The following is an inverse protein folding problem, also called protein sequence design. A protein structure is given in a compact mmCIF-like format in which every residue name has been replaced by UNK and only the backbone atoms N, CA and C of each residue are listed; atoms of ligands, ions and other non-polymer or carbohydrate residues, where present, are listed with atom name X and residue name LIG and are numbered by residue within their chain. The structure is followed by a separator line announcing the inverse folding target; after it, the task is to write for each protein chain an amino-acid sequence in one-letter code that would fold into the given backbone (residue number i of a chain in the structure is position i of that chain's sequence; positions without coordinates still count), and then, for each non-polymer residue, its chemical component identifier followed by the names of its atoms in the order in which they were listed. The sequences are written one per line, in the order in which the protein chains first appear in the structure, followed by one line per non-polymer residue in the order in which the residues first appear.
data_IF_014814472136
#
_entry.id   IF_014814472136
#
_cell.length_a   1.000
_cell.length_b   1.000
_cell.length_c   1.000
_cell.angle_alpha   90.00
_cell.angle_beta   90.00
_cell.angle_gamma   90.00
#
_symmetry.space_group_name_H-M   'P 1'
#
loop_
_entity.id
_entity.type
_entity.pdbx_description
1 polymer ?
#
# COMPACT_ATOMS: atom_id res chain seq x y z
N UNK A 1 -20.84 -3.28 25.35
CA UNK A 1 -19.59 -2.88 24.10
C UNK A 1 -19.22 -4.18 24.37
N UNK A 2 -20.02 -5.23 23.52
CA UNK A 2 -19.13 -6.38 23.01
C UNK A 2 -18.44 -6.24 22.35
N UNK A 3 -16.89 -6.43 23.29
CA UNK A 3 -15.86 -6.70 22.44
C UNK A 3 -15.69 -7.59 21.30
N UNK A 4 -15.50 -7.78 20.14
CA UNK A 4 -15.58 -8.37 19.18
C UNK A 4 -14.36 -10.19 19.55
N UNK A 5 -15.10 -10.43 20.41
CA UNK A 5 -13.94 -11.71 20.63
C UNK A 5 -13.30 -12.47 20.46
N UNK A 6 -11.99 -12.30 20.15
CA UNK A 6 -10.92 -13.07 19.29
C UNK A 6 -11.30 -14.64 19.66
N UNK A 7 -11.54 -15.12 18.98
CA UNK A 7 -11.71 -16.46 18.49
C UNK A 7 -10.07 -16.59 18.26
N UNK A 8 -9.65 -17.50 19.40
CA UNK A 8 -8.31 -18.07 19.55
C UNK A 8 -8.69 -19.32 18.21
N UNK A 9 -8.03 -19.51 17.54
CA UNK A 9 -7.77 -20.50 16.82
C UNK A 9 -8.71 -21.99 17.25
N UNK A 10 -9.05 -22.74 16.67
CA UNK A 10 -9.48 -24.20 17.46
C UNK A 10 -8.43 -25.04 17.58
N UNK A 11 -8.60 -25.62 18.74
CA UNK A 11 -7.53 -27.03 19.17
C UNK A 11 -7.38 -27.40 17.49
N UNK A 12 -8.80 -28.29 17.33
CA UNK A 12 -8.72 -28.69 15.84
C UNK A 12 -8.07 -28.04 14.96
N UNK A 13 -8.60 -26.54 14.90
CA UNK A 13 -7.82 -26.14 13.38
C UNK A 13 -6.40 -26.14 13.56
N UNK A 14 -5.66 -26.05 14.58
CA UNK A 14 -4.28 -25.87 15.36
C UNK A 14 -3.51 -27.37 15.07
N UNK A 15 -4.46 -28.36 15.26
CA UNK A 15 -4.03 -29.79 15.09
C UNK A 15 -3.78 -30.36 13.33
N UNK A 16 -4.83 -29.64 12.54
CA UNK A 16 -4.98 -29.36 11.11
C UNK A 16 -4.25 -29.10 10.52
N UNK A 17 -3.17 -27.55 11.19
CA UNK A 17 -2.51 -26.65 10.84
C UNK A 17 -0.83 -27.39 10.77
N UNK A 18 -0.68 -27.95 11.88
CA UNK A 18 0.63 -28.55 12.73
C UNK A 18 1.07 -29.73 11.30
N UNK A 19 -0.25 -30.51 10.85
CA UNK A 19 0.03 -32.13 9.97
C UNK A 19 0.37 -30.84 8.34
N UNK A 20 0.56 -29.54 8.26
CA UNK A 20 0.38 -29.05 6.85
C UNK A 20 1.77 -28.48 6.46
N UNK A 21 2.12 -27.96 5.18
CA UNK A 21 2.98 -27.34 5.18
C UNK A 21 3.33 -26.24 5.54
N UNK A 22 2.41 -25.54 6.32
CA UNK A 22 2.05 -24.67 7.02
C UNK A 22 2.76 -24.88 8.64
N UNK A 23 2.84 -26.25 9.53
CA UNK A 23 2.64 -26.23 10.67
C UNK A 23 3.71 -25.27 11.40
N UNK A 24 4.44 -24.50 10.59
CA UNK A 24 5.69 -23.51 11.66
C UNK A 24 4.50 -22.38 12.67
N UNK A 25 3.35 -22.38 11.92
CA UNK A 25 2.30 -21.23 12.42
C UNK A 25 1.67 -21.62 13.61
N UNK A 26 1.66 -22.85 13.72
CA UNK A 26 0.87 -23.10 14.69
C UNK A 26 1.48 -23.03 16.23
N UNK A 27 3.20 -23.04 16.34
CA UNK A 27 3.86 -22.69 17.26
C UNK A 27 4.78 -21.56 17.29
N UNK A 28 3.72 -20.54 16.51
CA UNK A 28 4.11 -18.58 16.81
C UNK A 28 3.31 -18.68 17.37
N UNK A 29 4.70 -17.84 18.21
CA UNK A 29 3.87 -16.20 18.85
C UNK A 29 3.30 -15.54 18.71
N UNK A 30 2.08 -15.08 18.59
CA UNK A 30 1.34 -13.38 17.95
C UNK A 30 1.18 -12.53 19.56
N UNK A 31 1.77 -11.32 18.97
CA UNK A 31 1.09 -10.34 19.95
C UNK A 31 -0.03 -10.15 20.19
N UNK A 32 -0.04 -10.29 21.81
CA UNK A 32 -1.24 -9.46 22.18
C UNK A 32 -2.57 -8.88 21.55
N UNK A 33 -3.49 -8.93 21.57
CA UNK A 33 -4.69 -8.08 20.37
C UNK A 33 -4.76 -6.50 20.90
N UNK A 34 -4.73 -6.16 21.97
CA UNK A 34 -4.44 -4.95 23.21
C UNK A 34 -3.68 -4.25 22.77
N UNK A 35 -2.04 -4.72 22.11
CA UNK A 35 -0.58 -4.33 22.21
C UNK A 35 -0.74 -3.45 21.01
N UNK A 36 -1.79 -3.82 19.87
CA UNK A 36 -1.32 -4.31 18.46
C UNK A 36 -2.68 -3.84 17.76
N UNK A 37 -3.53 -2.77 18.89
CA UNK A 37 -4.74 -2.29 17.96
C UNK A 37 -4.46 -1.04 16.82
N UNK A 38 -5.12 -1.38 16.00
CA UNK A 38 -4.91 -0.72 14.72
C UNK A 38 -3.95 -1.02 13.90
N UNK A 39 -3.17 -2.25 14.23
CA UNK A 39 -2.02 -2.77 13.60
C UNK A 39 -2.29 -3.60 12.79
N UNK A 40 -1.88 -4.25 11.54
CA UNK A 40 -2.28 -5.25 10.68
C UNK A 40 -1.02 -6.43 10.97
N UNK A 41 -0.08 -6.03 11.50
CA UNK A 41 1.02 -7.34 11.81
C UNK A 41 0.96 -8.02 12.85
N UNK A 42 0.99 -8.76 13.22
CA UNK A 42 0.75 -9.69 13.96
C UNK A 42 1.80 -10.53 15.16
N UNK A 43 2.95 -9.90 14.16
CA UNK A 43 4.26 -10.09 15.61
C UNK A 43 5.30 -9.05 15.08
N UNK A 44 6.63 -9.06 15.41
CA UNK A 44 7.62 -7.32 15.63
C UNK A 44 8.94 -8.55 15.13
N UNK A 45 9.00 -10.05 14.30
CA UNK A 45 10.34 -10.32 14.11
C UNK A 45 11.42 -9.79 13.21
N UNK A 46 12.31 -10.18 14.24
CA UNK A 46 13.72 -8.82 13.92
C UNK A 46 13.91 -9.47 12.27
N UNK A 47 14.31 -8.11 11.73
CA UNK A 47 14.68 -7.85 10.26
C UNK A 47 15.97 -9.15 9.70
N UNK A 48 15.81 -9.34 8.05
CA UNK A 48 16.25 -10.33 7.99
C UNK A 48 17.52 -9.89 7.20
N UNK A 49 18.37 -8.68 7.89
CA UNK A 49 19.76 -8.01 7.49
C UNK A 49 20.12 -8.23 8.83
N UNK A 50 19.87 -8.42 9.98
CA UNK A 50 19.96 -8.50 11.77
C UNK A 50 20.59 -9.76 12.15
N UNK A 51 21.71 -9.47 13.00
CA UNK A 51 22.75 -10.60 12.94
C UNK A 51 22.04 -11.21 14.13
N UNK A 52 20.91 -10.44 14.99
CA UNK A 52 20.44 -10.85 16.12
C UNK A 52 18.95 -11.04 16.21
N UNK A 53 18.52 -12.28 16.36
CA UNK A 53 16.74 -12.17 16.68
C UNK A 53 16.41 -12.30 18.44
N UNK A 54 15.57 -11.49 18.82
CA UNK A 54 15.31 -10.84 20.05
C UNK A 54 13.63 -11.72 20.32
N UNK A 55 13.48 -12.58 21.47
CA UNK A 55 11.95 -13.04 21.60
C UNK A 55 11.90 -12.41 22.56
N UNK A 56 10.27 -11.91 22.81
CA UNK A 56 10.23 -11.79 24.49
C UNK A 56 9.56 -13.21 25.21
N UNK A 57 9.35 -13.81 26.62
CA UNK A 57 9.10 -14.57 26.79
C UNK A 57 8.69 -13.88 28.45
N UNK A 58 7.96 -14.66 28.59
CA UNK A 58 7.26 -14.57 30.23
C UNK A 58 8.48 -15.57 31.02
N UNK A 59 9.17 -14.80 31.65
CA UNK A 59 10.00 -15.97 32.69
C UNK A 59 9.56 -16.41 34.00
N UNK A 60 8.23 -15.95 34.19
CA UNK A 60 7.07 -16.43 35.53
C UNK A 60 7.37 -15.62 36.59
N UNK A 61 8.30 -14.97 36.80
CA UNK A 61 8.33 -14.00 38.21
C UNK A 61 7.16 -12.98 38.42
N UNK A 62 6.63 -13.14 37.77
CA UNK A 62 5.17 -11.73 37.46
C UNK A 62 5.15 -10.40 37.92
N UNK A 63 6.38 -10.30 36.77
CA UNK A 63 6.91 -8.92 37.05
C UNK A 63 6.51 -7.85 35.85
N UNK A 64 5.97 -8.70 34.81
CA UNK A 64 5.01 -8.30 34.00
C UNK A 64 3.89 -6.93 34.08
N UNK A 65 4.15 -5.78 33.95
CA UNK A 65 3.24 -5.10 33.86
C UNK A 65 2.56 -5.51 32.11
N UNK A 66 1.39 -5.13 32.31
CA UNK A 66 0.73 -5.67 30.98
C UNK A 66 1.29 -4.17 30.26
N UNK A 67 2.35 -4.49 29.14
CA UNK A 67 2.50 -3.69 28.29
C UNK A 67 1.91 -2.53 27.11
N UNK A 68 2.12 -1.61 26.98
CA UNK A 68 2.08 -0.67 26.87
C UNK A 68 1.28 -1.13 25.07
N UNK A 69 0.32 -0.21 24.34
CA UNK A 69 -0.40 -0.25 23.24
C UNK A 69 1.24 0.29 21.83
N UNK A 70 0.91 -0.21 20.51
CA UNK A 70 2.42 0.47 19.84
C UNK A 70 1.71 1.86 19.59
N UNK A 71 2.29 3.31 19.64
CA UNK A 71 2.43 4.02 19.23
C UNK A 71 3.34 4.34 18.39
N UNK A 72 2.27 5.28 17.12
CA UNK A 72 3.44 5.59 15.86
C UNK A 72 4.81 6.31 16.62
N UNK A 73 6.10 6.43 15.98
CA UNK A 73 7.03 6.46 15.93
C UNK A 73 7.85 7.75 15.14
N UNK A 74 7.18 8.71 14.88
CA UNK A 74 8.09 9.69 13.55
C UNK A 74 9.16 10.07 13.75
N UNK A 75 10.09 9.83 12.51
CA UNK A 75 11.58 9.89 12.71
C UNK A 75 11.64 11.21 11.68
N UNK A 76 12.12 11.73 11.82
CA UNK A 76 12.63 13.18 10.76
C UNK A 76 13.67 13.12 10.21
N UNK A 77 13.53 12.79 8.71
CA UNK A 77 15.18 12.72 8.15
C UNK A 77 15.37 14.01 6.78
N UNK A 78 15.91 14.27 6.32
CA UNK A 78 16.26 14.67 5.25
C UNK A 78 16.78 14.02 4.09
N UNK A 79 16.44 14.36 3.12
CA UNK A 79 16.90 13.27 1.81
C UNK A 79 17.38 13.98 1.10
N UNK A 80 18.96 13.67 0.11
CA UNK A 80 19.54 13.74 -0.73
C UNK A 80 19.02 14.09 -1.70
N UNK A 81 18.10 12.96 -1.71
CA UNK A 81 17.33 12.79 -3.38
C UNK A 81 15.82 12.07 -2.89
N UNK A 82 14.89 12.94 -3.79
CA UNK A 82 13.05 12.35 -3.93
C UNK A 82 13.03 11.76 -4.55
N UNK A 83 13.40 11.52 -5.53
CA UNK A 83 12.98 10.53 -7.06
C UNK A 83 13.42 9.59 -6.93
N UNK A 84 13.15 8.74 -7.23
CA UNK A 84 13.51 7.15 -7.41
C UNK A 84 13.24 6.65 -8.71
N UNK A 85 14.53 6.02 -9.12
CA UNK A 85 14.04 5.41 -10.59
C UNK A 85 13.82 3.62 -10.36
N UNK A 86 13.17 2.74 -11.11
CA UNK A 86 13.19 1.49 -11.77
C UNK A 86 12.97 0.99 -13.30
N UNK A 87 13.02 -0.33 -13.12
CA UNK A 87 13.57 -0.50 -14.72
C UNK A 87 12.43 -1.03 -14.95
N UNK A 88 11.68 -1.69 -13.92
CA UNK A 88 10.71 -3.26 -14.09
C UNK A 88 9.39 -2.75 -15.38
N UNK A 89 9.64 -4.08 -15.91
CA UNK A 89 8.32 -3.84 -16.90
C UNK A 89 7.22 -4.22 -16.53
N UNK A 90 6.65 -4.77 -15.44
CA UNK A 90 5.40 -5.05 -14.80
C UNK A 90 4.88 -3.87 -14.48
N UNK A 91 5.42 -2.50 -14.38
CA UNK A 91 4.79 -1.01 -13.83
C UNK A 91 4.71 -0.04 -14.75
N UNK A 92 3.98 0.72 -14.74
CA UNK A 92 3.59 1.59 -16.20
C UNK A 92 4.24 3.04 -15.46
N UNK A 93 5.46 2.72 -14.84
CA UNK A 93 6.37 3.97 -14.61
C UNK A 93 7.75 3.79 -14.06
N UNK A 94 8.47 4.59 -14.80
CA UNK A 94 9.98 4.39 -14.09
C UNK A 94 10.48 5.31 -12.77
N UNK A 95 9.68 6.57 -12.45
CA UNK A 95 10.20 7.26 -11.61
C UNK A 95 8.88 7.17 -10.55
N UNK A 96 9.90 7.88 -9.04
CA UNK A 96 8.96 7.57 -8.06
C UNK A 96 9.27 8.99 -7.00
N UNK A 97 8.09 9.15 -6.59
CA UNK A 97 8.78 9.55 -5.09
C UNK A 97 7.61 8.46 -3.58
N UNK A 98 8.50 8.72 -2.71
CA UNK A 98 8.10 8.39 -0.87
C UNK A 98 8.73 9.42 -0.48
N UNK A 99 7.50 10.61 0.13
CA UNK A 99 7.83 11.31 0.93
C UNK A 99 8.13 10.67 2.45
N UNK A 100 7.39 9.52 2.44
CA UNK A 100 7.55 8.97 4.27
C UNK A 100 8.42 7.34 3.74
N UNK A 101 8.55 6.85 4.43
CA UNK A 101 9.31 5.10 4.96
C UNK A 101 8.71 4.77 5.70
N UNK A 102 7.96 3.53 5.41
CA UNK A 102 6.47 2.47 6.46
C UNK A 102 5.97 3.33 6.25
N UNK A 103 4.22 2.50 6.76
CA UNK A 103 3.18 2.95 6.31
C UNK A 103 2.02 2.74 7.20
N UNK A 104 1.53 3.77 7.81
CA UNK A 104 0.18 3.64 8.87
C UNK A 104 -0.76 3.23 8.65
N UNK A 105 -1.35 2.80 7.30
CA UNK A 105 -2.20 1.79 7.29
C UNK A 105 -2.30 0.39 7.25
N UNK A 106 -0.91 0.38 7.78
CA UNK A 106 -0.83 -1.49 8.20
C UNK A 106 -1.07 -2.22 7.57
N UNK A 107 -1.45 -2.46 6.35
CA UNK A 107 -1.90 -3.54 5.75
C UNK A 107 -1.48 -4.71 5.89
N UNK A 108 -1.83 -5.69 6.30
CA UNK A 108 -1.42 -6.74 6.24
C UNK A 108 -0.19 -7.63 5.05
N UNK A 109 -1.16 -7.22 3.91
CA UNK A 109 -0.33 -7.57 2.40
C UNK A 109 0.54 -7.07 1.43
N UNK A 110 0.79 -6.08 2.55
CA UNK A 110 1.69 -5.11 1.98
C UNK A 110 2.74 -5.15 1.27
N UNK A 111 3.17 -5.59 -0.02
CA UNK A 111 4.47 -5.71 -0.73
C UNK A 111 5.60 -5.39 0.05
N UNK A 112 5.31 -3.69 0.53
CA UNK A 112 6.63 -2.71 0.83
C UNK A 112 7.41 -2.88 2.10
N UNK A 113 6.71 -3.87 3.03
CA UNK A 113 7.44 -4.01 4.15
C UNK A 113 8.70 -4.14 4.49
N UNK A 114 9.08 -5.29 3.49
CA UNK A 114 10.40 -6.15 3.13
C UNK A 114 11.31 -4.41 3.01
N UNK A 115 10.89 -3.22 2.41
CA UNK A 115 11.75 -2.54 2.48
C UNK A 115 12.33 -1.77 3.95
N UNK A 116 11.34 -1.83 5.35
CA UNK A 116 12.04 -1.50 6.35
C UNK A 116 13.32 -2.46 7.08
N UNK A 117 13.34 -4.05 6.24
CA UNK A 117 14.67 -4.53 6.95
C UNK A 117 15.90 -3.98 6.74
N UNK A 118 15.77 -2.73 5.38
CA UNK A 118 17.06 -1.85 5.21
C UNK A 118 17.37 -1.25 5.76
N UNK A 119 16.41 -0.78 7.05
CA UNK A 119 16.64 0.36 8.34
C UNK A 119 17.16 -0.96 9.31
N UNK A 120 17.28 -1.86 9.39
CA UNK A 120 17.46 -3.11 10.66
C UNK A 120 16.18 -2.92 11.37
N UNK A 121 14.65 -2.21 10.76
CA UNK A 121 13.41 -2.63 11.61
C UNK A 121 12.72 -4.17 11.12
N UNK A 122 12.01 -4.63 11.94
CA UNK A 122 11.02 -5.07 11.88
C UNK A 122 10.18 -5.04 10.60
N UNK A 123 9.90 -6.33 9.37
CA UNK A 123 8.48 -5.88 8.59
C UNK A 123 7.16 -5.87 8.82
N UNK A 124 7.20 -6.61 10.09
CA UNK A 124 6.17 -6.55 10.79
C UNK A 124 5.29 -5.69 11.74
N UNK A 125 5.44 -4.81 12.76
CA UNK A 125 4.98 -3.79 13.69
C UNK A 125 5.66 -2.69 13.09
N UNK A 126 6.87 -2.79 13.20
CA UNK A 126 8.22 -1.62 13.12
C UNK A 126 7.47 -0.55 11.72
N UNK A 127 7.18 -1.44 10.50
CA UNK A 127 6.79 -0.91 9.50
C UNK A 127 5.78 -0.47 9.38
N UNK A 128 4.52 -0.33 10.25
CA UNK A 128 3.79 0.77 10.09
C UNK A 128 3.87 1.65 11.78
N UNK A 129 4.59 1.26 12.33
CA UNK A 129 4.73 2.14 13.68
C UNK A 129 6.06 3.14 13.73
N UNK A 130 7.40 2.60 12.56
CA UNK A 130 8.66 3.66 13.21
C UNK A 130 8.30 4.38 11.43
N UNK A 131 7.49 5.56 11.46
CA UNK A 131 7.55 6.16 10.27
C UNK A 131 8.48 7.34 9.94
N UNK A 132 9.55 7.34 8.75
CA UNK A 132 10.23 8.13 8.58
C UNK A 132 9.96 9.65 7.40
N UNK A 133 9.94 10.34 8.01
CA UNK A 133 9.24 11.40 7.18
C UNK A 133 9.93 12.51 6.75
N UNK A 134 10.21 12.69 5.52
CA UNK A 134 11.42 13.46 4.79
C UNK A 134 11.13 14.60 4.43
N UNK A 135 11.40 15.62 5.67
CA UNK A 135 10.97 16.79 6.08
C UNK A 135 11.13 17.77 4.65
N UNK A 136 12.14 17.85 4.24
CA UNK A 136 13.14 18.78 2.76
C UNK A 136 12.22 18.01 1.62
N UNK A 137 10.94 16.93 1.16
CA UNK A 137 10.41 16.29 0.09
C UNK A 137 10.41 17.39 -1.26
N UNK A 138 10.05 18.74 -0.66
CA UNK A 138 9.60 19.65 -1.64
C UNK A 138 10.63 20.24 -1.86
N UNK A 139 11.66 20.59 -0.89
CA UNK A 139 13.13 20.87 -1.30
C UNK A 139 14.23 20.36 -2.23
N UNK A 140 14.00 19.27 -1.69
CA UNK A 140 14.43 17.87 -2.76
C UNK A 140 14.23 18.14 -3.96
N UNK A 141 13.20 18.28 -4.08
CA UNK A 141 12.24 17.85 -5.41
C UNK A 141 12.62 19.32 -6.18
N UNK A 142 12.47 20.54 -5.87
CA UNK A 142 12.59 21.43 -6.62
C UNK A 142 14.42 21.42 -6.96
N UNK A 143 14.96 20.96 -6.20
CA UNK A 143 16.43 21.23 -6.62
C UNK A 143 16.98 20.10 -8.01
N UNK A 144 16.24 18.52 -7.50
CA UNK A 144 15.99 18.01 -9.14
C UNK A 144 15.75 18.44 -10.31
N UNK A 145 14.54 18.76 -9.80
CA UNK A 145 13.77 19.58 -11.25
C UNK A 145 14.97 20.48 -11.95
N UNK A 146 15.46 21.22 -11.17
CA UNK A 146 16.27 22.15 -11.99
C UNK A 146 17.31 21.83 -12.28
N UNK A 147 18.02 20.23 -12.48
CA UNK A 147 18.84 20.37 -13.05
C UNK A 147 19.15 20.45 -14.77
N UNK A 148 20.04 21.32 -15.03
CA UNK A 148 19.56 21.59 -16.90
C UNK A 148 20.00 19.83 -17.67
N UNK A 149 19.82 18.81 -17.39
CA UNK A 149 20.04 17.85 -17.66
C UNK A 149 18.61 16.68 -17.60
N UNK A 150 17.82 17.49 -16.90
CA UNK A 150 16.63 17.31 -16.40
C UNK A 150 15.34 17.30 -17.42
N UNK A 151 15.00 15.97 -17.60
CA UNK A 151 13.72 15.58 -18.48
C UNK A 151 12.93 15.03 -17.92
N UNK A 152 11.38 15.42 -18.27
CA UNK A 152 10.06 15.12 -17.15
C UNK A 152 9.55 14.14 -17.70
N UNK A 153 9.23 13.20 -16.72
CA UNK A 153 8.64 11.67 -16.87
C UNK A 153 7.67 11.47 -16.11
N UNK A 154 6.17 11.09 -16.09
CA UNK A 154 5.43 10.94 -15.14
C UNK A 154 6.35 10.43 -14.27
N UNK A 155 6.04 10.98 -12.38
CA UNK A 155 6.57 10.50 -11.28
C UNK A 155 5.26 9.88 -10.32
N UNK A 156 5.05 8.59 -10.04
CA UNK A 156 4.18 7.65 -9.09
C UNK A 156 4.85 7.98 -7.86
N UNK A 157 3.43 8.01 -7.24
CA UNK A 157 3.68 8.42 -5.74
C UNK A 157 2.61 7.20 -5.38
N UNK A 158 2.48 6.78 -3.93
CA UNK A 158 1.90 5.61 -3.47
C UNK A 158 2.65 4.28 -4.04
N UNK A 159 3.90 4.43 -4.08
CA UNK A 159 4.75 3.01 -4.44
C UNK A 159 5.01 2.40 -3.50
N UNK A 160 5.68 2.72 -2.67
CA UNK A 160 6.22 2.10 -1.65
C UNK A 160 5.45 2.41 -0.26
N UNK A 161 5.17 3.38 -0.29
CA UNK A 161 4.28 3.80 0.83
C UNK A 161 3.09 5.08 0.39
N UNK A 162 1.90 5.08 1.25
CA UNK A 162 0.61 5.65 0.82
C UNK A 162 1.05 7.52 1.23
N UNK A 163 1.14 8.13 -0.02
CA UNK A 163 1.12 9.25 0.16
C UNK A 163 0.11 10.42 1.33
N UNK A 164 -1.14 9.99 1.30
CA UNK A 164 -2.19 10.22 2.32
C UNK A 164 -2.08 9.31 3.66
N UNK A 165 -1.47 8.19 3.93
CA UNK A 165 -1.65 7.77 5.19
C UNK A 165 -2.09 8.86 6.14
N UNK A 166 -2.01 8.68 7.58
CA UNK A 166 -2.29 9.29 8.72
C UNK A 166 -1.11 10.71 9.08
N UNK A 167 0.33 10.51 8.81
CA UNK A 167 0.82 11.25 9.27
C UNK A 167 0.75 12.69 8.23
N UNK A 168 0.44 12.26 7.00
CA UNK A 168 0.21 12.97 5.98
C UNK A 168 -0.69 14.27 6.41
N UNK A 169 -1.98 14.35 7.47
CA UNK A 169 -2.71 15.44 8.23
C UNK A 169 -1.89 16.01 8.72
N UNK A 170 -0.82 15.85 9.76
CA UNK A 170 0.57 16.86 10.00
C UNK A 170 1.28 17.58 8.86
N UNK A 171 2.04 16.63 8.08
CA UNK A 171 2.83 17.34 7.86
C UNK A 171 3.28 17.78 6.48
N UNK A 172 1.62 17.44 5.56
CA UNK A 172 1.24 18.13 4.31
C UNK A 172 2.48 18.01 3.18
N UNK A 173 3.20 16.96 3.25
CA UNK A 173 4.94 17.14 2.41
C UNK A 173 3.94 16.44 0.70
N UNK A 174 2.68 15.18 1.16
CA UNK A 174 2.16 15.39 -0.37
C UNK A 174 1.63 16.66 -0.88
N UNK A 175 0.95 17.03 -0.21
CA UNK A 175 0.45 18.59 -0.49
C UNK A 175 1.62 19.53 -1.09
N UNK A 176 2.64 20.05 -0.77
CA UNK A 176 3.96 20.73 -0.84
C UNK A 176 4.70 19.78 -2.20
N UNK A 177 4.64 18.56 -2.26
CA UNK A 177 4.77 17.85 -3.48
C UNK A 177 4.31 18.41 -4.87
N UNK A 178 2.95 18.40 -4.32
CA UNK A 178 2.27 18.30 -5.79
C UNK A 178 1.97 19.87 -5.88
N UNK A 179 2.33 21.25 -5.23
CA UNK A 179 2.01 22.31 -5.36
C UNK A 179 3.52 22.30 -6.37
N UNK A 180 4.98 21.77 -5.97
CA UNK A 180 5.81 21.63 -7.63
C UNK A 180 5.64 21.62 -8.07
N UNK A 181 4.87 20.12 -8.16
CA UNK A 181 4.54 19.64 -9.77
C UNK A 181 3.93 20.26 -10.16
N UNK A 182 2.72 21.61 -9.73
CA UNK A 182 1.77 22.19 -10.68
C UNK A 182 2.43 23.25 -10.87
N UNK A 183 3.45 24.02 -10.02
CA UNK A 183 4.54 24.92 -10.10
C UNK A 183 5.23 24.76 -11.51
N UNK A 184 5.96 23.83 -11.43
CA UNK A 184 7.13 22.97 -13.18
C UNK A 184 5.60 22.45 -13.89
N UNK A 185 4.81 22.35 -14.15
CA UNK A 185 3.71 21.42 -14.83
C UNK A 185 4.52 20.11 -14.79
N UNK A 186 4.83 19.28 -13.80
CA UNK A 186 5.54 18.22 -13.98
C UNK A 186 4.72 16.90 -13.80
N UNK A 187 4.05 16.07 -14.66
CA UNK A 187 3.06 15.23 -14.40
C UNK A 187 3.34 14.24 -13.00
N UNK A 188 2.62 13.49 -13.03
CA UNK A 188 2.29 13.04 -11.55
C UNK A 188 1.29 11.77 -11.49
N UNK A 189 1.26 10.66 -10.98
CA UNK A 189 0.49 9.64 -11.02
C UNK A 189 0.13 9.59 -9.47
N UNK A 190 -0.88 9.07 -9.12
CA UNK A 190 -1.23 9.17 -7.71
C UNK A 190 -2.02 7.67 -7.49
N UNK A 191 -1.41 6.71 -6.61
CA UNK A 191 -2.33 5.89 -5.91
C UNK A 191 -2.79 5.66 -4.04
N UNK A 192 -3.78 5.59 -4.26
CA UNK A 192 -3.83 5.87 -2.14
C UNK A 192 -5.22 4.83 -1.95
N UNK A 193 -5.32 4.66 -0.48
CA UNK A 193 -6.07 4.34 0.37
C UNK A 193 -6.78 5.36 1.23
N UNK A 194 -6.89 6.19 0.71
CA UNK A 194 -6.96 7.44 1.71
C UNK A 194 -7.84 8.32 1.28
N UNK A 195 -8.55 8.95 1.73
CA UNK A 195 -10.12 9.87 1.37
C UNK A 195 -9.44 11.23 1.42
N UNK A 196 -8.38 11.75 2.62
CA UNK A 196 -7.58 12.51 2.75
C UNK A 196 -7.10 13.61 1.91
N UNK A 197 -6.94 12.64 0.40
CA UNK A 197 -6.48 12.91 -1.13
C UNK A 197 -7.61 14.28 -1.72
N UNK A 198 -8.58 14.14 -0.87
CA UNK A 198 -9.76 15.23 -1.12
C UNK A 198 -9.62 16.71 -0.99
N UNK A 199 -8.66 16.59 0.24
CA UNK A 199 -8.14 18.05 0.76
C UNK A 199 -7.18 19.08 -0.34
N UNK A 200 -6.64 18.04 -1.22
CA UNK A 200 -6.13 18.50 -1.97
C UNK A 200 -6.34 18.90 -3.50
N UNK A 201 -8.07 18.72 -3.35
CA UNK A 201 -8.33 18.61 -4.98
C UNK A 201 -8.51 20.37 -5.15
N UNK A 202 -7.99 21.16 -5.07
CA UNK A 202 -7.77 22.20 -5.28
C UNK A 202 -6.51 22.25 -6.59
N UNK A 203 -5.65 21.70 -6.05
CA UNK A 203 -4.26 21.28 -6.75
C UNK A 203 -4.70 20.28 -7.60
N UNK A 204 -5.09 19.34 -7.36
CA UNK A 204 -5.31 18.11 -8.49
C UNK A 204 -6.37 18.35 -9.57
N UNK A 205 -7.27 19.06 -9.41
CA UNK A 205 -8.02 20.12 -10.58
C UNK A 205 -7.40 20.74 -11.40
N UNK A 206 -6.54 22.02 -11.09
CA UNK A 206 -5.55 22.36 -11.61
C UNK A 206 -4.33 21.80 -12.88
N UNK A 207 -4.18 21.04 -11.84
CA UNK A 207 -3.06 19.49 -12.53
C UNK A 207 -3.79 18.55 -13.91
N UNK A 208 -4.80 18.48 -13.44
CA UNK A 208 -6.38 17.77 -14.36
C UNK A 208 -6.36 18.44 -15.79
N UNK A 209 -6.53 19.55 -15.43
CA UNK A 209 -7.13 20.58 -16.63
C UNK A 209 -5.96 20.84 -17.84
N UNK A 210 -4.85 20.68 -16.77
CA UNK A 210 -3.22 20.48 -17.76
C UNK A 210 -2.65 18.70 -18.26
N UNK A 211 -3.75 17.86 -18.02
CA UNK A 211 -3.90 16.97 -18.35
C UNK A 211 -2.06 15.98 -17.93
N UNK A 212 -1.90 16.38 -16.58
CA UNK A 212 -0.61 16.70 -16.17
C UNK A 212 -1.32 15.79 -14.47
N UNK A 213 -2.29 14.82 -14.17
CA UNK A 213 -2.99 13.83 -12.88
C UNK A 213 -3.49 12.70 -13.26
N UNK A 214 -3.03 11.77 -12.93
CA UNK A 214 -4.69 10.70 -12.99
C UNK A 214 -4.42 10.05 -11.54
N UNK A 215 -5.33 9.53 -11.02
CA UNK A 215 -5.55 9.01 -9.91
C UNK A 215 -6.38 7.59 -9.68
N UNK A 216 -5.38 6.75 -8.93
CA UNK A 216 -6.01 5.30 -8.90
C UNK A 216 -6.65 5.29 -7.45
N UNK A 217 -7.78 4.39 -6.58
CA UNK A 217 -7.91 4.83 -5.62
C UNK A 217 -8.05 3.35 -4.97
N UNK A 218 -7.19 2.44 -4.40
CA UNK A 218 -7.19 1.15 -4.08
C UNK A 218 -8.39 1.14 -3.12
N UNK A 219 -9.69 0.47 -3.37
CA UNK A 219 -10.95 -0.43 -2.76
C UNK A 219 -10.80 -1.72 -2.56
N UNK A 220 -10.42 -2.88 -1.63
CA UNK A 220 -9.86 -4.17 -1.34
C UNK A 220 -11.16 -5.21 -0.87
N UNK A 221 -11.98 -4.19 -0.57
CA UNK A 221 -13.53 -4.89 -0.05
C UNK A 221 -14.18 -3.93 0.19
N UNK A 222 -15.47 -4.27 -0.08
CA UNK A 222 -17.00 -2.95 0.39
C UNK A 222 -17.14 -3.71 1.56
N UNK A 223 -16.65 -4.78 2.27
CA UNK A 223 -16.68 -5.00 4.11
C UNK A 223 -16.19 -4.27 4.91
N UNK A 224 -16.92 -2.98 5.64
CA UNK A 224 -15.82 -2.54 6.26
C UNK A 224 -15.46 -3.83 7.83
N UNK A 225 -15.68 -4.71 8.09
CA UNK A 225 -15.09 -5.76 9.11
C UNK A 225 -13.67 -6.10 8.47
N UNK A 226 -14.21 -6.83 6.60
CA UNK A 226 -12.91 -7.20 6.18
C UNK A 226 -11.75 -6.01 6.47
N UNK A 227 -12.34 -4.57 5.59
CA UNK A 227 -11.32 -3.82 5.72
C UNK A 227 -10.38 -3.73 6.79
N UNK A 228 -11.23 -2.96 8.13
CA UNK A 228 -10.93 -3.28 8.80
C UNK A 228 -9.48 -3.99 9.75
N UNK A 229 -10.10 -5.37 9.12
CA UNK A 229 -8.74 -6.61 9.54
C UNK A 229 -7.37 -6.29 8.33
N UNK A 230 -7.82 -5.90 7.81
CA UNK A 230 -6.72 -6.34 6.70
C UNK A 230 -5.81 -5.18 6.37
N UNK A 231 -6.24 -3.76 6.82
CA UNK A 231 -5.87 -2.04 6.54
C UNK A 231 -6.38 -1.40 7.57
N UNK A 232 -6.06 -1.48 8.71
CA UNK A 232 -6.88 -1.27 10.13
C UNK A 232 -7.17 0.56 9.75
N UNK A 233 -5.91 1.37 9.35
CA UNK A 233 -5.76 2.66 9.45
C UNK A 233 -6.21 3.22 8.20
N UNK A 234 -6.33 2.63 6.83
CA UNK A 234 -6.73 3.22 5.92
C UNK A 234 -8.20 3.40 5.85
N UNK A 235 -8.93 4.61 4.76
CA UNK A 235 -10.34 5.20 5.01
C UNK A 235 -11.17 3.92 4.82
N UNK A 236 -11.57 3.79 5.75
CA UNK A 236 -13.27 2.93 4.96
C UNK A 236 -13.88 2.71 3.80
N UNK A 237 -13.92 1.64 3.02
CA UNK A 237 -14.61 1.76 1.34
C UNK A 237 -15.41 2.63 1.24
N UNK A 238 -16.30 2.96 1.93
CA UNK A 238 -17.39 3.67 1.75
C UNK A 238 -16.71 5.52 1.46
N UNK A 239 -15.87 5.79 2.25
CA UNK A 239 -15.15 6.82 2.19
C UNK A 239 -13.73 6.90 1.38
N UNK A 240 -13.83 5.54 0.58
CA UNK A 240 -12.82 5.64 -0.66
C UNK A 240 -14.04 5.98 -2.13
N UNK A 241 -14.32 5.42 -2.24
CA UNK A 241 -15.86 5.65 -2.98
C UNK A 241 -15.96 6.83 -3.37
N UNK A 242 -16.59 7.89 -1.98
CA UNK A 242 -17.36 9.02 -1.90
C UNK A 242 -15.95 9.69 -2.48
N UNK A 243 -14.21 9.54 -2.43
CA UNK A 243 -13.65 9.96 -2.60
C UNK A 243 -13.24 10.05 -4.22
N UNK A 244 -13.62 9.00 -4.80
CA UNK A 244 -13.75 8.28 -6.35
C UNK A 244 -14.53 9.40 -6.79
N UNK A 245 -16.03 9.98 -6.27
CA UNK A 245 -16.60 10.63 -6.61
C UNK A 245 -16.74 12.13 -7.02
N UNK A 246 -15.97 12.42 -5.64
CA UNK A 246 -15.13 13.73 -5.55
C UNK A 246 -14.13 13.96 -6.69
N UNK A 247 -13.50 13.23 -6.84
CA UNK A 247 -12.24 13.26 -8.09
C UNK A 247 -13.28 13.46 -9.35
N UNK A 248 -14.06 12.27 -9.59
CA UNK A 248 -14.67 12.26 -10.75
C UNK A 248 -15.47 13.67 -11.26
N UNK A 249 -15.82 14.20 -9.95
CA UNK A 249 -17.25 15.30 -10.31
C UNK A 249 -16.41 16.89 -10.35
N UNK A 250 -15.10 16.91 -9.95
CA UNK A 250 -13.69 17.32 -10.30
C UNK A 250 -13.15 17.71 -11.53
N UNK A 251 -13.38 16.61 -12.14
CA UNK A 251 -12.94 16.00 -13.61
C UNK A 251 -11.34 15.82 -13.48
N UNK A 252 -11.14 14.97 -12.08
CA UNK A 252 -9.73 14.56 -12.03
C UNK A 252 -9.91 12.95 -12.73
N UNK A 253 -8.93 12.39 -13.76
CA UNK A 253 -9.36 10.81 -14.06
C UNK A 253 -8.60 10.01 -13.15
N UNK A 254 -9.94 9.39 -12.57
CA UNK A 254 -9.43 8.30 -11.57
C UNK A 254 -10.06 6.82 -11.84
N UNK A 255 -8.86 6.03 -11.29
CA UNK A 255 -9.39 4.72 -11.88
C UNK A 255 -9.88 4.04 -10.24
N UNK A 256 -10.22 2.67 -10.55
CA UNK A 256 -10.32 1.91 -9.17
C UNK A 256 -9.81 0.22 -9.30
N UNK A 257 -8.78 0.29 -7.95
CA UNK A 257 -8.19 -0.54 -8.10
C UNK A 257 -8.12 -1.57 -7.07
N UNK A 258 -9.02 -2.59 -7.61
CA UNK A 258 -9.19 -3.83 -7.09
C UNK A 258 -7.78 -4.57 -6.57
N UNK A 259 -7.15 -4.43 -5.51
CA UNK A 259 -5.51 -4.54 -5.37
C UNK A 259 -5.03 -4.90 -3.79
N UNK A 260 -4.78 -5.68 -3.50
CA UNK A 260 -4.88 -7.08 -3.60
C UNK A 260 -6.31 -7.90 -3.59
N UNK A 261 -6.17 -8.64 -5.08
CA UNK A 261 -7.05 -9.67 -5.11
C UNK A 261 -6.43 -10.99 -4.24
N UNK A 262 -7.26 -11.55 -2.96
CA UNK A 262 -6.58 -12.32 -1.91
C UNK A 262 -7.64 -13.78 -2.33
N UNK A 263 -7.39 -14.82 -2.93
CA UNK A 263 -8.12 -16.03 -3.16
C UNK A 263 -8.67 -16.26 -1.65
N UNK A 264 -10.10 -16.84 -1.75
CA UNK A 264 -11.59 -16.76 -0.84
C UNK A 264 -11.26 -15.80 0.40
N UNK A 265 -10.53 -14.65 0.19
CA UNK A 265 -10.58 -13.69 1.33
C UNK A 265 -11.58 -12.59 0.82
N UNK A 266 -11.35 -11.88 -0.31
CA UNK A 266 -11.91 -10.73 -0.93
C UNK A 266 -12.08 -11.32 -2.03
N UNK A 267 -11.65 -12.09 -3.30
CA UNK A 267 -12.33 -12.16 -4.87
C UNK A 267 -13.15 -12.53 -5.32
N UNK A 268 -14.40 -12.69 -3.94
CA UNK A 268 -15.78 -12.75 -4.10
C UNK A 268 -16.54 -11.18 -4.45
N UNK A 269 -15.77 -10.52 -4.12
CA UNK A 269 -16.18 -9.26 -3.81
C UNK A 269 -15.54 -8.12 -5.45
N UNK A 270 -14.93 -8.80 -6.26
CA UNK A 270 -14.40 -8.31 -7.40
C UNK A 270 -14.82 -7.49 -8.44
N UNK A 271 -16.47 -7.91 -8.63
CA UNK A 271 -17.25 -7.61 -9.46
C UNK A 271 -17.80 -6.56 -8.87
N UNK A 272 -18.64 -6.57 -7.64
CA UNK A 272 -18.93 -5.60 -6.82
C UNK A 272 -17.79 -4.23 -6.56
N UNK A 273 -17.20 -4.61 -6.34
CA UNK A 273 -15.77 -3.36 -5.87
C UNK A 273 -15.99 -2.40 -7.53
N UNK A 274 -15.69 -3.23 -8.45
CA UNK A 274 -15.66 -2.50 -9.54
C UNK A 274 -17.23 -1.87 -10.16
N UNK A 275 -18.01 -2.24 -10.10
CA UNK A 275 -19.61 -1.85 -10.36
C UNK A 275 -19.81 -0.56 -9.58
N UNK A 276 -19.34 -0.61 -8.02
CA UNK A 276 -19.47 0.45 -7.13
C UNK A 276 -18.06 1.30 -7.48
N UNK A 277 -17.06 1.31 -8.03
CA UNK A 277 -15.64 2.17 -8.61
C UNK A 277 -17.17 3.00 -10.07
N UNK A 278 -17.41 2.21 -10.48
CA UNK A 278 -17.96 2.78 -11.65
C UNK A 278 -19.05 3.87 -11.48
N UNK A 279 -19.76 3.30 -10.69
CA UNK A 279 -21.38 4.16 -9.91
C UNK A 279 -20.49 5.40 -9.45
N UNK A 280 -19.43 5.64 -9.18
CA UNK A 280 -19.11 7.36 -8.54
C UNK A 280 -18.11 7.58 -9.39
N UNK A 281 -17.93 7.45 -11.02
CA UNK A 281 -17.33 7.97 -11.65
C UNK A 281 -16.17 7.65 -11.91
N UNK A 282 -15.34 6.32 -11.52
CA UNK A 282 -14.02 5.97 -11.67
C UNK A 282 -13.90 5.39 -13.91
N UNK A 283 -13.35 5.94 -13.97
CA UNK A 283 -12.90 5.66 -15.51
C UNK A 283 -12.08 4.27 -16.13
N UNK A 284 -11.62 3.87 -15.28
CA UNK A 284 -10.78 2.50 -15.50
C UNK A 284 -10.72 1.53 -14.27
N UNK A 285 -10.04 0.42 -14.42
CA UNK A 285 -9.85 -0.86 -13.25
C UNK A 285 -8.38 -1.21 -13.56
N UNK A 286 -7.82 -1.11 -12.29
CA UNK A 286 -7.05 -2.56 -12.57
C UNK A 286 -7.02 -3.97 -10.64
N UNK A 287 -6.46 -4.54 -11.56
CA UNK A 287 -6.58 -5.89 -10.38
C UNK A 287 -5.31 -6.45 -10.66
N UNK A 288 -4.55 -6.68 -9.10
CA UNK A 288 -2.96 -7.24 -8.66
C UNK A 288 -3.65 -8.72 -7.75
N UNK A 289 -3.43 -9.74 -8.17
CA UNK A 289 -3.57 -10.84 -7.40
C UNK A 289 -2.64 -10.99 -6.05
N UNK A 290 -2.97 -11.18 -4.98
CA UNK A 290 -1.40 -11.07 -3.75
C UNK A 290 -0.26 -11.47 -4.16
N UNK A 291 0.51 -10.92 -3.54
CA UNK A 291 2.05 -10.74 -3.47
C UNK A 291 2.71 -11.25 -2.03
N UNK A 292 3.25 -11.92 -2.28
CA UNK A 292 3.47 -12.22 -0.74
C UNK A 292 5.65 -12.41 -0.82
N UNK A 293 5.92 -11.39 -1.35
CA UNK A 293 7.62 -10.91 -1.46
C UNK A 293 8.33 -10.95 0.05
N UNK A 294 9.24 -12.01 0.28
CA UNK A 294 10.07 -11.93 1.43
C UNK A 294 9.11 -11.88 2.97
N UNK A 295 9.74 -11.23 3.96
CA UNK A 295 8.70 -11.35 5.24
C UNK A 295 7.26 -11.01 5.23
N UNK A 296 6.40 -10.89 4.21
CA UNK A 296 5.49 -10.38 3.45
C UNK A 296 4.39 -11.80 3.86
N UNK A 297 5.27 -12.88 3.13
CA UNK A 297 4.22 -13.88 3.55
C UNK A 297 4.26 -14.60 4.50
N UNK A 298 4.94 -14.34 5.68
CA UNK A 298 4.88 -14.47 7.23
C UNK A 298 4.26 -13.78 7.91
N UNK A 299 4.00 -12.14 7.27
CA UNK A 299 3.21 -11.31 8.83
C UNK A 299 1.84 -11.57 7.96
N UNK A 300 1.37 -12.16 6.54
CA UNK A 300 0.14 -12.12 5.83
C UNK A 300 -0.46 -13.83 6.85
N UNK A 301 0.58 -14.76 6.51
CA UNK A 301 0.04 -15.85 6.99
C UNK A 301 -0.34 -16.08 8.67
N UNK A 302 0.18 -15.09 9.54
CA UNK A 302 0.05 -15.06 11.27
C UNK A 302 -1.19 -14.55 11.02
N UNK A 303 -1.19 -12.96 10.03
CA UNK A 303 -2.66 -12.52 9.86
C UNK A 303 -3.86 -13.47 9.84
N UNK A 304 -3.80 -14.04 8.29
CA UNK A 304 -4.71 -15.23 8.46
C UNK A 304 -5.03 -16.58 9.34
N UNK A 305 -3.86 -16.70 10.30
CA UNK A 305 -4.50 -17.84 11.61
C UNK A 305 -5.14 -17.05 12.28
N UNK A 306 -4.27 -15.38 12.56
CA UNK A 306 -5.58 -15.08 13.68
C UNK A 306 -6.97 -14.82 13.25
N UNK A 307 -6.92 -14.32 11.44
CA UNK A 307 -8.54 -13.44 11.23
C UNK A 307 -9.21 -14.68 10.86
N UNK A 308 -8.46 -15.66 10.39
CA UNK A 308 -9.61 -17.15 9.45
C UNK A 308 -8.91 -18.53 9.72
N UNK A 309 -8.38 -18.90 11.34
CA UNK A 309 -7.98 -19.94 11.18
C UNK A 309 -8.31 -21.02 10.44
N UNK A 310 -9.76 -21.14 10.40
CA UNK A 310 -10.54 -21.98 9.22
C UNK A 310 -10.11 -22.48 8.04
N UNK A 311 -9.82 -21.16 7.52
CA UNK A 311 -9.12 -20.69 6.58
C UNK A 311 -7.74 -20.84 5.54
N UNK A 312 -7.14 -21.12 6.72
CA UNK A 312 -5.47 -20.93 6.21
C UNK A 312 -4.95 -22.04 5.17
N UNK A 313 -5.22 -23.10 5.54
CA UNK A 313 -4.75 -24.17 4.76
C UNK A 313 -5.01 -23.79 2.93
N UNK A 314 -6.58 -23.60 2.83
CA UNK A 314 -7.28 -23.64 1.95
C UNK A 314 -6.94 -22.45 0.66
N UNK A 315 -6.77 -21.28 1.73
CA UNK A 315 -5.98 -20.05 1.05
C UNK A 315 -4.76 -19.80 0.61
N UNK A 316 -3.69 -20.66 1.39
CA UNK A 316 -2.37 -20.86 1.35
C UNK A 316 -2.19 -21.81 -0.10
N UNK A 317 -3.34 -23.05 -0.02
CA UNK A 317 -3.03 -23.77 -1.12
C UNK A 317 -3.35 -22.92 -2.67
N UNK A 318 -4.25 -22.43 -2.67
CA UNK A 318 -5.05 -21.48 -3.77
C UNK A 318 -3.72 -20.32 -4.51
N UNK A 319 -3.16 -19.93 -3.29
CA UNK A 319 -2.03 -18.89 -3.39
C UNK A 319 -1.09 -19.69 -4.01
N UNK A 320 -0.86 -20.70 -3.67
CA UNK A 320 0.44 -21.72 -3.98
C UNK A 320 -0.50 -21.98 -5.88
N UNK A 321 -1.06 -22.99 -5.62
CA UNK A 321 -1.76 -23.00 -7.23
C UNK A 321 -1.68 -21.77 -7.94
N UNK A 322 -1.66 -20.65 -7.90
CA UNK A 322 -1.54 -19.72 -8.48
C UNK A 322 0.27 -19.51 -8.87
N UNK A 323 1.02 -20.32 -8.40
CA UNK A 323 2.50 -19.31 -8.38
C UNK A 323 2.97 -21.14 -8.34
N UNK A 324 2.91 -21.83 -8.74
CA UNK A 324 3.53 -23.17 -9.11
C UNK A 324 4.17 -24.22 -8.14
N UNK A 325 3.08 -23.95 -7.15
CA UNK A 325 3.65 -24.57 -5.83
C UNK A 325 4.60 -23.95 -4.51
N UNK A 326 4.50 -22.51 -5.19
CA UNK A 326 5.10 -22.08 -4.00
C UNK A 326 4.48 -20.80 -3.49
N UNK A 327 4.80 -20.13 -2.02
CA UNK A 327 4.03 -18.73 -2.08
C UNK A 327 4.04 -17.83 -2.62
N UNK A 328 5.29 -17.41 -3.61
CA UNK A 328 5.16 -16.26 -4.40
C UNK A 328 6.78 -16.26 -5.49
N UNK A 329 5.99 -15.62 -6.63
CA UNK A 329 6.98 -16.36 -7.53
C UNK A 329 7.49 -14.43 -8.16
N UNK A 330 8.99 -14.11 -8.55
CA UNK A 330 9.41 -13.04 -8.26
C UNK A 330 9.33 -12.52 -10.02
N UNK A 331 8.98 -13.41 -10.59
CA UNK A 331 9.38 -13.53 -12.23
C UNK A 331 8.16 -12.33 -12.89
N UNK A 332 9.25 -11.66 -13.65
CA UNK A 332 8.65 -10.73 -14.12
C UNK A 332 6.86 -11.43 -14.95
N UNK A 333 5.82 -10.65 -15.33
CA UNK A 333 5.05 -11.08 -15.88
C UNK A 333 4.06 -12.04 -15.14
N UNK A 334 4.34 -12.67 -13.92
CA UNK A 334 3.72 -13.80 -13.29
C UNK A 334 3.37 -12.89 -11.91
N UNK A 335 4.81 -12.11 -12.15
CA UNK A 335 4.25 -11.71 -9.84
C UNK A 335 2.92 -11.02 -9.60
N UNK A 336 2.22 -10.74 -10.76
CA UNK A 336 1.15 -9.33 -10.35
C UNK A 336 0.03 -10.30 -10.98
N UNK A 337 0.30 -11.28 -11.56
CA UNK A 337 -0.82 -12.04 -12.40
C UNK A 337 -1.56 -13.68 -11.88
N UNK A 338 -0.35 -14.12 -11.49
CA UNK A 338 0.13 -15.66 -10.97
C UNK A 338 -0.43 -16.33 -12.51
N UNK A 339 -0.09 -17.84 -12.29
CA UNK A 339 -0.38 -18.52 -13.48
C UNK A 339 -1.43 -19.97 -13.07
N UNK A 340 -1.94 -20.33 -13.68
CA UNK A 340 -2.89 -21.74 -13.34
C UNK A 340 -4.11 -21.27 -13.44
N UNK A 341 -5.26 -22.89 -13.13
CA UNK A 341 -6.53 -22.28 -13.56
C UNK A 341 -7.10 -21.04 -12.79
N UNK A 342 -6.47 -20.75 -11.60
CA UNK A 342 -7.27 -19.91 -10.55
C UNK A 342 -7.18 -18.71 -11.06
N UNK A 343 -5.87 -18.37 -11.45
CA UNK A 343 -5.10 -17.10 -11.99
C UNK A 343 -6.02 -16.63 -13.14
N UNK A 344 -6.44 -17.72 -14.00
CA UNK A 344 -6.82 -17.33 -15.17
C UNK A 344 -8.31 -17.20 -14.94
N UNK A 345 -9.02 -17.49 -14.21
CA UNK A 345 -10.63 -17.57 -13.60
C UNK A 345 -10.76 -16.40 -13.26
N UNK A 346 -9.65 -15.89 -12.34
CA UNK A 346 -10.04 -14.40 -11.83
C UNK A 346 -9.66 -13.55 -12.54
N UNK A 347 -8.38 -13.70 -13.71
CA UNK A 347 -8.47 -12.31 -14.85
C UNK A 347 -9.68 -12.63 -15.97
N UNK A 348 -10.17 -13.72 -16.09
CA UNK A 348 -11.70 -14.03 -16.96
C UNK A 348 -12.48 -12.80 -15.99
N UNK A 349 -12.73 -13.32 -14.85
CA UNK A 349 -13.68 -12.10 -14.44
C UNK A 349 -13.35 -11.11 -14.02
N UNK A 350 -12.11 -10.84 -13.66
CA UNK A 350 -11.83 -9.26 -14.35
C UNK A 350 -12.53 -8.70 -15.36
N UNK A 351 -11.53 -9.48 -16.22
CA UNK A 351 -11.86 -8.54 -17.68
C UNK A 351 -13.12 -8.36 -18.12
N UNK A 352 -14.01 -9.45 -17.98
CA UNK A 352 -15.37 -9.50 -18.52
C UNK A 352 -16.15 -8.46 -17.26
N UNK A 353 -15.78 -8.23 -16.69
CA UNK A 353 -16.69 -7.09 -15.31
C UNK A 353 -15.88 -5.87 -16.24
N UNK A 354 -14.87 -5.58 -16.14
CA UNK A 354 -14.46 -4.14 -16.57
C UNK A 354 -15.20 -3.93 -17.53
N UNK A 355 -14.90 -5.07 -18.68
CA UNK A 355 -15.98 -4.44 -19.97
C UNK A 355 -17.28 -4.22 -19.79
N UNK A 356 -17.90 -5.16 -18.60
CA UNK A 356 -19.12 -5.27 -18.81
C UNK A 356 -19.77 -3.51 -17.86
N UNK A 357 -18.81 -2.97 -17.05
CA UNK A 357 -18.47 -1.96 -16.30
C UNK A 357 -18.59 -0.51 -16.97
N UNK A 358 -17.90 -0.61 -18.24
CA UNK A 358 -17.32 0.13 -19.40
C UNK A 358 -15.85 0.75 -18.67
N UNK A 359 -14.88 -0.03 -17.72
CA UNK A 359 -13.86 0.33 -16.82
C UNK A 359 -12.72 0.13 -17.98
N UNK A 360 -12.79 -0.55 -18.82
CA UNK A 360 -11.81 -0.61 -20.16
C UNK A 360 -11.05 0.43 -21.15
N UNK A 361 -11.08 1.27 -20.80
CA UNK A 361 -10.44 3.08 -21.03
C UNK A 361 -9.37 2.62 -20.33
N UNK A 362 -8.53 2.90 -21.26
CA UNK A 362 -7.00 3.62 -20.10
C UNK A 362 -7.38 5.12 -20.86
N UNK A 363 -6.32 4.79 -18.55
CA UNK A 363 -6.34 6.54 -18.29
C UNK A 363 -5.79 7.00 -19.31
N UNK A 364 -6.04 8.50 -19.52
CA UNK A 364 -5.17 9.61 -20.22
C UNK A 364 -3.62 9.63 -20.42
N UNK A 365 -2.97 9.40 -21.23
CA UNK A 365 -1.65 10.14 -21.25
C UNK A 365 -1.13 11.13 -20.66
N UNK A 366 -0.53 11.09 -19.80
CA UNK A 366 0.16 12.38 -19.09
C UNK A 366 1.08 12.89 -19.81
N UNK A 367 0.75 14.62 -19.99
CA UNK A 367 1.71 15.20 -20.76
C UNK A 367 3.29 16.22 -19.94
N UNK A 368 4.08 15.53 -20.62
CA UNK A 368 5.38 16.33 -20.88
C UNK A 368 6.08 17.49 -21.29
N UNK A 369 5.21 17.58 -22.28
CA UNK A 369 5.64 18.85 -23.22
C UNK A 369 5.51 20.25 -22.29
N UNK A 370 4.98 20.68 -20.89
CA UNK A 370 3.96 21.60 -20.51
C UNK A 370 5.06 21.97 -19.15
N UNK A 371 6.71 20.76 -19.16
CA UNK A 371 7.49 21.47 -17.83
C UNK A 371 8.37 22.46 -17.82
N UNK A 372 7.69 23.30 -16.90
CA UNK A 372 8.94 24.09 -16.43
C UNK A 372 9.59 24.46 -15.52
N UNK A 373 11.35 24.07 -15.72
CA UNK A 373 12.02 24.11 -14.20
C UNK A 373 11.72 25.44 -13.40
N UNK A 374 12.05 25.05 -11.87
CA UNK A 374 11.43 25.60 -11.12
C UNK A 374 12.89 27.11 -11.01
N UNK A 375 12.58 27.93 -11.17
CA UNK A 375 13.67 29.09 -10.47
C UNK A 375 13.93 29.05 -9.57
N UNK A 376 15.30 28.49 -9.35
CA UNK A 376 16.52 28.95 -8.37
C UNK A 376 16.28 30.37 -8.06
N UNK A 377 15.73 31.18 -7.11
CA UNK A 377 16.89 32.09 -6.54
C UNK A 377 18.35 31.95 -6.07
N UNK A 378 19.15 32.10 -7.04
CA UNK A 378 20.89 32.09 -6.19
C UNK A 378 20.76 33.17 -5.47
N UNK A 379 21.56 32.48 -4.40
CA UNK A 379 21.84 33.34 -3.15
C UNK A 379 23.48 34.09 -3.43
N UNK A 380 23.55 34.12 -5.04
CA UNK A 380 24.69 34.27 -5.22
C UNK A 380 24.36 35.20 -6.66
N UNK A 381 24.03 35.93 -6.97
CA UNK A 381 23.57 36.97 -7.66
C UNK A 381 22.77 38.51 -7.12
N UNK A 382 24.04 38.91 -6.01
CA UNK A 382 23.45 40.74 -5.70
C UNK A 382 25.69 41.55 -5.57
N UNK A 383 26.33 40.93 -5.96
CA UNK A 383 27.61 41.06 -6.22
C UNK A 383 28.44 41.20 -7.38
N UNK A 384 27.57 42.00 -8.59
CA UNK A 384 28.53 42.85 -9.64
C UNK A 384 27.47 43.84 -10.11
#
# INVERSE_FOLDING_TARGET
MLMAIYQAPSFEALERLSRSRDADLARRELLHTDRIRGRGAQSNRSGRFEAHQRDNFDDGWGSVEALPSFETVEHIERAKSIITSNDSPDIGFERSINAYRGCEHGCSYCFARPSHAFLGHSAGIDFERDIYVKANAAEALRAELSAKSYRPKPIAMGTNTDPYQPAERKHQLTRSILEVMLETRHPVMITTKSALIIRDLDILTELARLGLVKVAISVTSMDHKLSRKMEPRASSPARRLEAIRLLSEAGVPTAIFASPMIPAINDMELERILDAGKAQGAVSASMILLRLPGEVRDVFREWLLRHFPDRVRHVLSLVRDTRGGKDYDSRWGVRMTGEGPYATLLRQRFDKARERYGLDAKLPALRTDLFVPPQIESKQMSLF
#
